data_IF_701090991542
#
_entry.id   IF_701090991542
#
_cell.length_a   1.000
_cell.length_b   1.000
_cell.length_c   1.000
_cell.angle_alpha   90.00
_cell.angle_beta   90.00
_cell.angle_gamma   90.00
#
_symmetry.space_group_name_H-M   'P 1'
#
loop_
_entity.id
_entity.type
_entity.pdbx_description
1 polymer ?
#
# COMPACT_ATOMS: atom_id res chain seq x y z
N UNK A 1 -3.66 -3.19 -17.23
CA UNK A 1 -2.65 -2.52 -15.97
C UNK A 1 -2.75 -3.73 -14.89
N UNK A 2 -0.92 -3.66 -15.28
CA UNK A 2 -0.23 -4.32 -14.09
C UNK A 2 0.21 -4.04 -13.23
N UNK A 3 0.64 -4.46 -12.31
CA UNK A 3 1.44 -3.48 -10.93
C UNK A 3 2.50 -2.59 -11.25
N UNK A 4 3.48 -3.62 -12.02
CA UNK A 4 4.30 -3.48 -12.42
C UNK A 4 4.36 -1.69 -12.96
N UNK A 5 3.54 -1.44 -13.87
CA UNK A 5 2.77 -0.32 -14.74
C UNK A 5 2.58 0.63 -13.30
N UNK A 6 1.72 0.62 -12.55
CA UNK A 6 1.60 1.69 -11.33
C UNK A 6 2.93 1.90 -10.76
N UNK A 7 3.80 1.03 -10.22
CA UNK A 7 5.36 1.33 -9.92
C UNK A 7 6.32 2.07 -10.48
N UNK A 8 5.87 1.71 -12.01
CA UNK A 8 6.84 2.49 -13.02
C UNK A 8 6.26 4.08 -12.74
N UNK A 9 4.99 4.18 -13.24
CA UNK A 9 5.00 5.42 -13.07
C UNK A 9 4.45 6.08 -12.21
N UNK A 10 5.31 5.69 -10.58
CA UNK A 10 5.21 6.27 -9.28
C UNK A 10 7.16 6.89 -9.16
N UNK A 11 7.84 5.25 -9.84
CA UNK A 11 8.67 5.93 -9.95
C UNK A 11 9.59 6.76 -11.00
N UNK A 12 8.43 7.16 -12.28
CA UNK A 12 9.11 8.18 -13.03
C UNK A 12 8.63 9.19 -12.44
N UNK A 13 7.98 9.47 -11.61
CA UNK A 13 7.11 10.92 -11.53
C UNK A 13 7.44 11.49 -10.29
N UNK A 14 8.43 10.37 -8.93
CA UNK A 14 8.84 10.91 -7.57
C UNK A 14 10.05 10.41 -7.39
N UNK A 15 10.53 10.61 -5.89
CA UNK A 15 11.94 9.90 -5.94
C UNK A 15 11.56 9.15 -4.68
N UNK A 16 11.97 8.16 -4.51
CA UNK A 16 11.54 7.00 -3.63
C UNK A 16 12.75 7.06 -2.16
N UNK A 17 11.96 7.32 -1.37
CA UNK A 17 13.05 7.03 0.19
C UNK A 17 12.23 5.84 0.69
N UNK A 18 13.08 4.98 0.93
CA UNK A 18 12.69 3.71 2.03
C UNK A 18 12.23 4.23 3.70
N UNK A 19 10.48 4.03 3.72
CA UNK A 19 10.09 4.60 4.63
C UNK A 19 9.57 3.60 5.50
N UNK A 20 9.93 3.36 6.67
CA UNK A 20 8.98 2.62 7.93
C UNK A 20 7.19 2.70 7.33
N UNK A 21 6.20 2.18 7.74
CA UNK A 21 5.16 2.27 7.75
C UNK A 21 4.42 1.00 8.64
N UNK A 22 3.19 1.57 9.28
CA UNK A 22 2.25 0.72 9.82
C UNK A 22 1.11 0.43 9.09
N UNK A 23 0.37 -0.70 8.52
CA UNK A 23 -0.61 -0.73 7.92
C UNK A 23 -1.68 -1.74 9.54
N UNK A 24 -2.85 -0.94 9.62
CA UNK A 24 -3.69 -1.46 10.71
C UNK A 24 -4.17 -1.04 11.97
N UNK A 25 -5.40 -1.36 12.53
CA UNK A 25 -5.77 -0.94 13.70
C UNK A 25 -5.32 -1.99 14.75
N UNK A 26 -5.04 -1.59 16.31
CA UNK A 26 -5.22 -2.51 17.17
C UNK A 26 -3.77 -3.72 17.32
N UNK A 27 -3.47 -4.43 17.84
CA UNK A 27 -2.51 -5.70 18.03
C UNK A 27 -1.65 -6.21 17.08
N UNK A 28 -2.95 -6.22 15.78
CA UNK A 28 -2.47 -7.31 14.27
C UNK A 28 -1.96 -6.55 13.48
N UNK A 29 -1.45 -5.24 13.86
CA UNK A 29 -1.16 -4.21 12.71
C UNK A 29 -0.21 -4.50 12.07
N UNK A 30 0.47 -4.70 10.59
CA UNK A 30 1.29 -5.01 10.05
C UNK A 30 1.98 -3.61 9.94
N UNK A 31 3.48 -3.91 10.51
CA UNK A 31 5.05 -3.49 10.73
C UNK A 31 5.45 -3.52 9.11
N UNK A 32 5.27 -2.52 8.52
CA UNK A 32 6.72 -2.60 7.64
C UNK A 32 7.55 -2.27 7.84
N UNK A 33 8.72 -2.72 7.84
CA UNK A 33 10.11 -2.02 8.03
C UNK A 33 10.59 -1.10 6.46
N UNK A 34 11.51 -0.02 6.94
CA UNK A 34 12.33 0.32 5.68
C UNK A 34 12.96 -0.24 4.75
N UNK A 35 12.88 -0.37 3.58
CA UNK A 35 12.94 -1.27 2.56
C UNK A 35 12.04 -2.74 2.29
N UNK A 36 11.20 -2.92 3.33
CA UNK A 36 10.41 -4.40 3.16
C UNK A 36 9.14 -3.53 2.66
N UNK A 37 8.53 -4.53 1.60
CA UNK A 37 7.16 -4.10 0.68
C UNK A 37 7.00 -3.11 -0.07
N UNK A 38 7.91 -2.60 -0.45
CA UNK A 38 8.36 -1.09 -1.12
C UNK A 38 6.97 -0.67 -2.32
N UNK A 39 6.44 -1.71 -3.30
CA UNK A 39 5.50 -1.65 -3.35
C UNK A 39 3.98 -1.17 -2.79
N UNK A 40 4.11 -1.54 -1.66
CA UNK A 40 2.71 -1.12 -0.79
C UNK A 40 3.45 0.27 -0.68
N UNK A 41 4.49 0.12 0.51
CA UNK A 41 5.13 1.81 0.85
C UNK A 41 4.70 3.01 -0.72
N UNK A 42 5.00 2.57 -1.84
CA UNK A 42 5.26 3.72 -3.08
C UNK A 42 3.35 3.66 -3.12
N UNK A 43 2.74 2.83 -3.13
CA UNK A 43 1.07 3.28 -3.44
C UNK A 43 0.73 3.57 -2.39
N UNK A 44 0.70 3.73 -0.81
CA UNK A 44 -0.20 4.50 0.28
C UNK A 44 0.78 5.50 0.03
N UNK A 45 1.86 6.02 -0.06
CA UNK A 45 2.20 7.05 0.30
C UNK A 45 1.93 8.07 -1.67
N UNK A 46 2.06 7.50 -2.28
CA UNK A 46 1.32 7.99 -3.38
C UNK A 46 -0.11 8.61 -3.23
N UNK A 47 -1.12 7.47 -2.72
CA UNK A 47 -2.67 7.55 -2.77
C UNK A 47 -2.75 8.49 -1.65
N UNK A 48 -1.89 8.57 -0.82
CA UNK A 48 -1.93 10.00 0.47
C UNK A 48 -1.65 11.05 0.30
N UNK A 49 -0.90 11.15 -1.10
CA UNK A 49 -0.35 12.65 -1.90
C UNK A 49 -1.27 13.14 -2.19
N UNK A 50 -2.02 12.22 -3.18
CA UNK A 50 -3.35 12.43 -3.98
C UNK A 50 -4.56 12.23 -3.21
N UNK A 51 -4.98 12.36 -2.00
CA UNK A 51 -6.00 12.10 -1.56
C UNK A 51 -7.07 11.06 -1.69
N UNK A 52 -6.21 9.90 -1.99
CA UNK A 52 -7.45 8.78 -2.91
C UNK A 52 -8.17 8.41 -1.71
N UNK A 53 -9.39 8.30 -2.08
CA UNK A 53 -10.06 7.14 -1.37
C UNK A 53 -9.67 5.63 -1.02
N UNK A 54 -10.24 4.89 0.14
CA UNK A 54 -9.94 3.64 0.16
C UNK A 54 -10.16 2.66 -0.96
N UNK A 55 -10.94 2.86 -1.69
CA UNK A 55 -11.29 1.89 -2.85
C UNK A 55 -10.37 2.17 -4.13
N UNK A 56 -9.85 3.72 -4.65
CA UNK A 56 -8.86 3.89 -5.57
C UNK A 56 -7.41 3.22 -5.20
N UNK A 57 -7.50 3.32 -3.85
CA UNK A 57 -5.78 3.01 -3.39
C UNK A 57 -5.78 1.89 -3.31
N UNK A 58 -6.80 0.63 -3.28
CA UNK A 58 -6.91 -0.82 -3.69
C UNK A 58 -6.48 -0.86 -5.10
N UNK A 59 -7.24 -0.19 -5.96
CA UNK A 59 -7.80 -0.35 -7.19
C UNK A 59 -6.01 -0.08 -7.85
N UNK A 60 -5.13 0.78 -7.33
CA UNK A 60 -3.66 0.74 -7.53
C UNK A 60 -2.93 -0.29 -7.46
N UNK A 61 -2.97 -1.29 -6.66
CA UNK A 61 -2.72 -2.76 -6.38
C UNK A 61 -2.87 -3.72 -7.92
N UNK A 62 -3.90 -3.00 -8.21
CA UNK A 62 -4.18 -3.79 -10.45
C UNK A 62 -4.28 -5.62 -9.77
N UNK A 63 -3.67 -6.24 -10.45
CA UNK A 63 -3.72 -7.83 -10.45
C UNK A 63 -3.49 -8.38 -8.82
N UNK A 64 -2.92 -7.75 -8.03
CA UNK A 64 -3.14 -8.25 -6.89
C UNK A 64 -4.25 -7.86 -5.75
N UNK A 65 -4.70 -6.67 -5.96
CA UNK A 65 -6.00 -6.59 -5.38
C UNK A 65 -7.20 -7.42 -5.46
N UNK A 66 -6.89 -7.95 -7.32
CA UNK A 66 -8.40 -8.96 -7.76
C UNK A 66 -7.86 -10.61 -7.09
N UNK A 67 -6.68 -10.24 -7.44
CA UNK A 67 -6.01 -12.22 -6.05
C UNK A 67 -6.92 -11.70 -5.11
N UNK A 68 -6.60 -10.39 -4.25
CA UNK A 68 -6.99 -11.02 -3.05
C UNK A 68 -8.79 -10.84 -2.63
N UNK A 69 -9.21 -10.36 -3.35
CA UNK A 69 -10.73 -10.55 -3.89
C UNK A 69 -11.20 -11.97 -3.96
N UNK A 70 -10.40 -12.86 -4.89
CA UNK A 70 -10.99 -13.85 -5.13
C UNK A 70 -10.47 -15.27 -4.39
N UNK A 71 -9.29 -15.07 -3.70
CA UNK A 71 -8.84 -15.51 -2.07
C UNK A 71 -9.29 -15.11 -0.97
N UNK A 72 -10.72 -14.98 -0.42
CA UNK A 72 -10.99 -14.80 0.78
C UNK A 72 -10.32 -15.04 2.25
N UNK A 73 -9.52 -15.93 1.86
CA UNK A 73 -9.70 -17.42 3.20
C UNK A 73 -8.06 -17.28 3.10
N UNK A 74 -7.04 -16.81 1.85
CA UNK A 74 -5.80 -16.64 2.03
C UNK A 74 -4.44 -15.67 2.96
N UNK A 75 -3.60 -15.73 3.32
CA UNK A 75 -2.86 -14.77 3.81
C UNK A 75 -2.15 -13.83 2.85
N UNK A 76 -1.75 -14.26 1.68
CA UNK A 76 -0.75 -13.66 0.94
C UNK A 76 -1.64 -11.92 0.94
N UNK A 77 -0.84 -11.12 0.32
CA UNK A 77 -0.65 -9.60 0.10
C UNK A 77 -1.47 -9.11 2.20
N UNK A 78 -0.40 -9.27 2.63
CA UNK A 78 -1.13 -9.05 4.40
C UNK A 78 -1.37 -7.36 4.15
N UNK A 79 -0.64 -6.97 3.14
CA UNK A 79 -0.77 -4.83 3.28
C UNK A 79 -2.73 -4.58 2.61
N UNK A 80 -2.34 -5.33 1.41
CA UNK A 80 -3.92 -4.86 0.75
C UNK A 80 -5.37 -5.59 1.78
N UNK A 81 -5.14 -7.07 2.58
CA UNK A 81 -6.01 -7.35 3.38
C UNK A 81 -5.95 -6.36 4.31
N UNK A 82 -5.15 -6.03 4.82
CA UNK A 82 -5.02 -5.17 6.19
C UNK A 82 -5.59 -3.63 6.01
N UNK A 83 -5.11 -2.94 4.95
CA UNK A 83 -6.26 -1.73 4.28
C UNK A 83 -7.43 -2.13 3.78
N UNK A 84 -7.80 -3.34 3.33
CA UNK A 84 -9.06 -3.55 3.12
C UNK A 84 -10.27 -3.44 4.79
N UNK A 85 -9.47 -3.94 5.36
CA UNK A 85 -10.30 -4.04 6.49
C UNK A 85 -10.57 -2.88 7.40
N UNK A 86 -9.10 -1.77 7.81
CA UNK A 86 -9.12 -0.89 8.60
C UNK A 86 -8.92 0.84 7.60
N UNK A 87 -8.54 0.68 6.43
CA UNK A 87 -8.23 1.57 5.48
C UNK A 87 -7.12 2.87 6.03
N UNK A 88 -7.24 4.26 5.99
CA UNK A 88 -6.51 4.88 6.06
C UNK A 88 -6.45 5.23 7.47
N UNK A 89 -7.25 4.99 8.44
CA UNK A 89 -7.03 5.56 9.88
C UNK A 89 -6.11 3.92 10.24
N UNK A 90 -5.70 3.00 9.50
CA UNK A 90 -4.72 2.11 10.63
C UNK A 90 -3.12 2.43 9.45
N UNK A 91 -3.14 2.97 8.86
CA UNK A 91 -2.43 3.89 7.65
C UNK A 91 -1.40 4.86 8.52
N UNK A 92 0.38 4.61 9.07
CA UNK A 92 0.84 5.50 9.50
C UNK A 92 2.34 5.65 9.37
N UNK A 93 3.16 6.74 8.92
CA UNK A 93 4.46 6.62 8.06
C UNK A 93 4.99 7.49 9.17
N UNK A 94 6.41 6.65 9.09
CA UNK A 94 7.84 7.25 10.18
C UNK A 94 7.98 8.88 9.51
N UNK A 95 7.78 9.29 8.46
CA UNK A 95 8.34 10.49 7.60
C UNK A 95 7.48 10.03 5.68
N UNK A 96 8.20 11.03 5.25
CA UNK A 96 7.89 11.28 3.90
C UNK A 96 8.25 9.74 2.85
N UNK A 97 7.72 8.99 2.16
CA UNK A 97 8.23 8.22 1.63
C UNK A 97 8.52 8.51 -0.02
N UNK A 98 7.97 9.41 -0.53
CA UNK A 98 7.85 10.26 -2.12
C UNK A 98 8.21 11.79 -1.92
N UNK A 99 8.89 12.13 -2.98
CA UNK A 99 9.23 13.71 -2.83
C UNK A 99 9.07 14.25 -4.27
#
# INVERSE_FOLDING_TARGET
MVFADVIATIEQHYQYTPTRFVNGLGTDAVINEAGTNEGSCKVFAFASLHDLNKHDTLGLFAEHFRQVLATPTDKDHANIRMFMRDGWPGIEFDGDALS
#
